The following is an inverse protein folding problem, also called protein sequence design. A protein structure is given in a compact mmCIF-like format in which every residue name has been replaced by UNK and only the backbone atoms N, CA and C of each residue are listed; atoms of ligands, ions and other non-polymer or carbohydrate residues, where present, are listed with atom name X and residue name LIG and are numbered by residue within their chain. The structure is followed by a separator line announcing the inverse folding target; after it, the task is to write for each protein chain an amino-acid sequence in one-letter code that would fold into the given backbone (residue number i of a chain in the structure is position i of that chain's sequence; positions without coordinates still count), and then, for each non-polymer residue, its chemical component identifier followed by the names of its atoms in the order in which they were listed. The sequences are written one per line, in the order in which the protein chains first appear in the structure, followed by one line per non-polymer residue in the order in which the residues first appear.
data_IF_779847276248
#
_entry.id   IF_779847276248
#
_cell.length_a   1.000
_cell.length_b   1.000
_cell.length_c   1.000
_cell.angle_alpha   90.00
_cell.angle_beta   90.00
_cell.angle_gamma   90.00
#
_symmetry.space_group_name_H-M   'P 1'
#
loop_
_entity.id
_entity.type
_entity.pdbx_description
1 polymer ?
#
# COMPACT_ATOMS: atom_id res chain seq x y z
N UNK A 1 27.04 -6.33 8.36
CA UNK A 1 26.64 -6.15 8.19
C UNK A 1 26.40 -5.31 8.09
N UNK A 2 26.22 -5.47 7.66
CA UNK A 2 25.70 -5.02 7.63
C UNK A 2 25.00 -4.80 6.83
N UNK A 3 25.43 -4.40 6.69
CA UNK A 3 24.56 -4.49 6.51
C UNK A 3 24.14 -4.44 5.71
N UNK A 4 23.79 -4.46 5.42
CA UNK A 4 23.72 -4.41 5.36
C UNK A 4 21.82 -4.58 5.14
N UNK A 5 22.11 -4.09 4.86
CA UNK A 5 21.08 -4.20 4.94
C UNK A 5 20.43 -3.64 4.31
N UNK A 6 20.22 -3.28 4.24
CA UNK A 6 18.82 -2.40 3.62
C UNK A 6 18.84 -2.40 2.69
N UNK A 7 19.05 -2.80 1.68
CA UNK A 7 18.19 -3.20 0.69
C UNK A 7 17.42 -3.14 0.38
N UNK A 8 16.34 -3.72 1.09
CA UNK A 8 15.10 -3.86 0.82
C UNK A 8 14.56 -3.06 1.08
N UNK A 9 15.24 -1.48 1.32
CA UNK A 9 14.68 -0.21 1.59
C UNK A 9 13.90 0.02 0.34
N UNK A 10 14.08 -0.21 -0.77
CA UNK A 10 13.88 0.21 -1.82
C UNK A 10 12.88 -0.14 -1.86
N UNK A 11 11.79 -1.64 -2.02
CA UNK A 11 11.09 -2.49 -1.99
C UNK A 11 9.79 -1.78 -0.85
N UNK A 12 10.20 -1.00 0.08
CA UNK A 12 9.34 -0.35 1.16
C UNK A 12 8.69 0.65 1.57
N UNK A 13 9.11 1.66 0.42
CA UNK A 13 8.65 2.76 0.62
C UNK A 13 7.26 2.91 -0.64
N UNK A 14 6.48 3.48 -0.28
CA UNK A 14 5.16 3.95 -1.20
C UNK A 14 5.38 5.18 -0.98
N UNK A 15 4.78 5.56 -2.31
CA UNK A 15 4.81 7.43 -2.43
C UNK A 15 3.18 7.49 -2.21
N UNK A 16 2.83 8.84 -1.57
CA UNK A 16 1.75 9.36 -1.45
C UNK A 16 0.74 9.72 -2.67
N UNK A 17 -0.33 9.57 -2.95
CA UNK A 17 -1.32 9.82 -4.14
C UNK A 17 -1.14 10.90 -4.43
N UNK A 18 -0.71 11.84 -3.43
CA UNK A 18 -0.95 13.12 -3.40
C UNK A 18 0.08 13.77 -4.35
N UNK A 19 1.02 13.22 -4.25
CA UNK A 19 2.69 13.65 -4.70
C UNK A 19 2.88 14.50 -3.98
N UNK A 20 4.06 15.58 -4.33
CA UNK A 20 5.32 16.30 -3.41
C UNK A 20 5.54 15.27 -2.21
N UNK A 21 6.75 15.14 -2.06
CA UNK A 21 7.72 14.62 -1.30
C UNK A 21 7.36 13.87 0.04
N UNK A 22 5.81 13.50 -0.64
CA UNK A 22 5.25 12.36 1.01
C UNK A 22 5.64 11.25 0.69
N UNK A 23 5.95 10.48 1.29
CA UNK A 23 6.32 8.61 1.42
C UNK A 23 5.89 7.99 2.62
N UNK A 24 5.15 6.62 2.48
CA UNK A 24 5.30 5.98 3.62
C UNK A 24 5.80 4.95 3.80
N UNK A 25 6.61 4.68 4.48
CA UNK A 25 8.16 3.66 4.70
C UNK A 25 7.24 3.21 5.29
N UNK A 26 7.78 1.26 5.55
CA UNK A 26 7.74 0.00 5.71
C UNK A 26 8.79 -0.82 6.11
N UNK A 27 8.97 -0.57 7.81
CA UNK A 27 10.05 -1.32 8.00
C UNK A 27 9.72 -2.45 9.11
N UNK A 28 10.49 -3.89 8.24
CA UNK A 28 10.34 -4.74 9.27
C UNK A 28 11.58 -4.90 10.46
N UNK A 29 10.82 -5.45 11.48
CA UNK A 29 11.68 -5.30 13.17
C UNK A 29 11.57 -6.69 13.25
N UNK A 30 12.34 -7.70 12.82
CA UNK A 30 11.64 -8.95 13.16
C UNK A 30 12.18 -9.37 14.61
N UNK A 31 13.14 -8.77 14.85
CA UNK A 31 13.49 -9.08 16.28
C UNK A 31 13.01 -8.73 17.37
N UNK A 32 11.82 -7.99 17.45
CA UNK A 32 11.25 -7.18 18.43
C UNK A 32 9.46 -7.59 18.18
N UNK A 33 9.25 -8.28 16.78
CA UNK A 33 7.93 -8.44 16.38
C UNK A 33 7.37 -7.27 16.05
N UNK A 34 7.81 -6.51 15.08
CA UNK A 34 6.85 -5.39 14.88
C UNK A 34 7.11 -4.70 13.17
N UNK A 35 6.18 -4.08 12.99
CA UNK A 35 6.63 -3.30 11.27
C UNK A 35 6.36 -2.14 11.88
N UNK A 36 6.82 -1.35 11.56
CA UNK A 36 7.29 0.31 11.63
C UNK A 36 6.99 1.05 10.37
N UNK A 37 5.56 1.77 10.30
CA UNK A 37 5.21 2.44 9.19
C UNK A 37 5.32 3.97 9.57
N UNK A 38 6.19 4.17 8.91
CA UNK A 38 6.58 5.69 9.12
C UNK A 38 6.38 6.84 7.60
N UNK A 39 5.43 7.94 8.39
CA UNK A 39 5.16 8.71 7.09
C UNK A 39 6.37 9.67 7.10
N UNK A 40 6.84 10.25 5.80
CA UNK A 40 7.74 11.26 5.47
C UNK A 40 7.68 12.25 4.87
N UNK A 41 8.40 13.15 4.86
CA UNK A 41 7.62 14.40 4.10
C UNK A 41 9.42 15.51 3.69
N UNK A 42 9.37 15.45 2.73
CA UNK A 42 10.96 16.03 2.54
C UNK A 42 11.90 15.92 3.18
N UNK A 43 12.04 14.40 3.61
CA UNK A 43 13.29 13.70 3.83
C UNK A 43 13.25 13.89 5.23
N UNK A 44 12.00 14.32 5.84
CA UNK A 44 11.52 14.50 7.28
C UNK A 44 10.60 13.43 7.90
N UNK A 45 10.74 12.25 8.86
CA UNK A 45 9.70 11.84 9.04
C UNK A 45 8.71 12.44 10.40
N UNK A 46 7.41 12.34 9.85
CA UNK A 46 6.55 13.24 10.57
C UNK A 46 5.90 12.57 11.73
N UNK A 47 6.09 10.81 11.53
CA UNK A 47 5.42 10.38 12.38
C UNK A 47 5.87 8.81 11.90
N UNK A 48 5.11 7.58 13.47
CA UNK A 48 5.66 6.67 12.77
C UNK A 48 4.64 6.15 13.75
N UNK A 49 4.36 4.57 13.38
CA UNK A 49 3.29 3.77 13.91
C UNK A 49 3.52 2.12 13.95
N UNK A 50 3.86 1.74 15.19
CA UNK A 50 4.27 -0.30 15.32
C UNK A 50 3.12 -0.49 15.30
N UNK A 51 2.96 -1.50 14.12
CA UNK A 51 2.39 -2.38 14.23
C UNK A 51 2.82 -3.94 14.80
N UNK A 52 2.00 -4.59 15.79
CA UNK A 52 2.40 -6.01 15.75
C UNK A 52 2.25 -6.60 14.94
N UNK A 53 2.94 -7.79 14.69
CA UNK A 53 3.40 -8.98 13.70
C UNK A 53 2.05 -9.40 13.98
N UNK A 54 1.63 -9.84 15.30
CA UNK A 54 0.04 -10.46 15.43
C UNK A 54 -0.84 -10.11 14.20
N UNK A 55 -0.91 -8.87 14.14
CA UNK A 55 -2.03 -8.04 13.46
C UNK A 55 -1.65 -7.84 12.31
N UNK A 56 -0.20 -8.10 11.77
CA UNK A 56 0.00 -8.22 9.67
C UNK A 56 -1.07 -8.51 9.01
N UNK A 57 -1.73 -10.11 9.82
CA UNK A 57 -2.73 -10.66 8.63
C UNK A 57 -3.43 -9.99 8.37
N UNK A 58 -4.11 -9.10 9.77
CA UNK A 58 -5.72 -8.18 9.87
C UNK A 58 -5.72 -7.16 8.47
N UNK A 59 -4.41 -6.85 8.67
CA UNK A 59 -3.80 -5.44 7.75
C UNK A 59 -3.72 -6.18 6.49
N UNK A 60 -3.16 -7.01 6.31
CA UNK A 60 -3.32 -7.93 4.82
C UNK A 60 -4.54 -8.08 4.00
N UNK A 61 -5.23 -8.54 4.88
CA UNK A 61 -6.61 -9.29 4.27
C UNK A 61 -7.67 -8.04 4.08
N UNK A 62 -7.54 -7.00 4.97
CA UNK A 62 -8.42 -5.27 5.03
C UNK A 62 -7.83 -5.30 3.32
N UNK A 63 -6.39 -4.84 3.04
CA UNK A 63 -6.09 -4.30 1.88
C UNK A 63 -6.63 -5.08 0.83
N UNK A 64 -6.08 -6.41 0.91
CA UNK A 64 -6.68 -7.13 0.15
C UNK A 64 -8.38 -7.35 -0.24
N UNK A 65 -9.25 -7.53 0.57
CA UNK A 65 -10.58 -7.20 0.51
C UNK A 65 -10.66 -5.80 -0.43
N UNK A 66 -9.97 -4.91 0.29
CA UNK A 66 -10.36 -3.90 -0.42
C UNK A 66 -9.80 -3.35 -2.03
N UNK A 67 -8.83 -4.32 -2.02
CA UNK A 67 -8.73 -4.10 -3.57
C UNK A 67 -9.44 -5.07 -4.33
N UNK A 68 -9.88 -6.18 -4.02
CA UNK A 68 -10.73 -6.91 -4.51
C UNK A 68 -11.89 -6.16 -4.94
N UNK A 69 -12.54 -5.72 -4.27
CA UNK A 69 -13.78 -5.01 -4.43
C UNK A 69 -13.36 -3.48 -5.67
N UNK A 70 -12.00 -2.54 -5.55
CA UNK A 70 -11.91 -2.01 -6.29
C UNK A 70 -11.73 -2.39 -7.94
N UNK A 71 -11.37 -3.83 -7.65
CA UNK A 71 -11.16 -4.37 -9.20
C UNK A 71 -12.45 -4.64 -9.85
N UNK A 72 -13.50 -5.29 -8.94
CA UNK A 72 -14.46 -5.14 -9.38
C UNK A 72 -15.53 -4.32 -9.65
N UNK A 73 -15.30 -3.04 -9.47
CA UNK A 73 -15.70 -1.78 -9.39
C UNK A 73 -15.19 -1.22 -10.97
N UNK A 74 -13.78 -1.34 -10.94
CA UNK A 74 -13.02 -1.08 -12.29
C UNK A 74 -13.75 -1.76 -13.69
N UNK A 75 -13.61 -3.36 -13.26
CA UNK A 75 -14.09 -3.97 -14.41
C UNK A 75 -15.62 -3.73 -14.44
N UNK A 76 -16.79 -3.54 -13.47
CA UNK A 76 -18.38 -3.07 -14.18
C UNK A 76 -18.21 -1.54 -14.77
N UNK A 77 -17.43 -1.04 -14.17
CA UNK A 77 -17.02 0.31 -14.96
C UNK A 77 -16.91 0.47 -16.58
N UNK A 78 -15.92 -0.58 -16.50
CA UNK A 78 -16.01 -0.50 -18.24
C UNK A 78 -16.23 -1.50 -18.94
N UNK A 79 -17.04 -2.54 -18.22
CA UNK A 79 -18.76 -3.00 -19.10
C UNK A 79 -19.56 -1.81 -19.49
N UNK A 80 -20.29 -1.13 -18.43
CA UNK A 80 -20.86 0.12 -19.11
C UNK A 80 -20.31 1.16 -19.87
N UNK A 81 -19.30 1.05 -19.98
CA UNK A 81 -18.75 2.22 -20.81
C UNK A 81 -18.39 1.62 -22.41
N UNK A 82 -18.74 0.64 -21.83
CA UNK A 82 -18.08 -0.62 -23.44
C UNK A 82 -19.52 -0.33 -24.62
N UNK A 83 -19.31 0.77 -25.47
CA UNK A 83 -20.35 0.94 -26.82
C UNK A 83 -20.69 -0.33 -26.94
N UNK A 84 -20.64 -1.07 -27.10
CA UNK A 84 -20.76 -2.59 -27.84
C UNK A 84 -21.47 -2.59 -27.43
N UNK A 85 -21.53 -2.53 -27.27
CA UNK A 85 -22.06 -2.71 -26.85
C UNK A 85 -23.44 -2.47 -26.64
N UNK A 86 -23.12 -2.15 -27.14
CA UNK A 86 -23.59 -1.58 -26.88
C UNK A 86 -24.77 -1.87 -26.63
N UNK A 87 -24.31 -1.65 -27.16
CA UNK A 87 -25.19 -1.46 -26.19
C UNK A 87 -25.46 -1.49 -26.23
N UNK A 88 -25.70 -1.39 -26.82
CA UNK A 88 -25.41 -1.21 -26.04
C UNK A 88 -26.14 -1.65 -25.28
N UNK A 89 -26.02 -1.66 -25.68
CA UNK A 89 -26.06 -1.65 -25.09
C UNK A 89 -25.80 -1.56 -24.78
N UNK A 90 -26.12 -1.02 -25.00
CA UNK A 90 -25.97 -1.40 -24.34
C UNK A 90 -25.65 -1.10 -24.16
#
# INVERSE_FOLDING_TARGET
MPAARPLPESGSIFLDARGGDRALRVSWHHESGLVVLSLWRDNVCSGSFRLAVDEVPDLIALLRGGLDVAYDRALTQRRAHHPDHRADVS
#
